data_IF_880552000992
#
_entry.id   IF_880552000992
#
_cell.length_a   1.000
_cell.length_b   1.000
_cell.length_c   1.000
_cell.angle_alpha   90.00
_cell.angle_beta   90.00
_cell.angle_gamma   90.00
#
_symmetry.space_group_name_H-M   'P 1'
#
loop_
_entity.id
_entity.type
_entity.pdbx_description
1 polymer ?
#
# COMPACT_ATOMS: atom_id res chain seq x y z
N UNK A 1 47.04 54.49 22.25
CA UNK A 1 46.36 54.47 21.15
C UNK A 1 45.64 52.92 21.36
N UNK A 2 44.04 53.24 21.23
CA UNK A 2 43.05 52.26 21.93
C UNK A 2 43.17 51.02 20.83
N UNK A 3 43.18 49.92 21.40
CA UNK A 3 42.88 48.87 20.50
C UNK A 3 41.48 48.46 21.07
N UNK A 4 40.75 48.20 19.45
CA UNK A 4 39.12 47.93 19.67
C UNK A 4 38.72 46.68 19.69
N UNK A 5 38.68 46.17 20.50
CA UNK A 5 38.29 44.69 20.83
C UNK A 5 36.83 44.23 19.84
N UNK A 6 36.66 44.05 18.48
CA UNK A 6 34.95 43.66 18.15
C UNK A 6 34.75 42.35 18.25
N UNK A 7 33.74 42.09 19.54
CA UNK A 7 33.50 40.82 19.85
C UNK A 7 31.96 40.47 18.64
N UNK A 8 32.52 39.29 18.27
CA UNK A 8 31.59 38.25 17.09
C UNK A 8 30.55 37.62 18.14
N UNK A 9 29.55 38.33 18.14
CA UNK A 9 28.43 37.34 18.78
C UNK A 9 27.78 36.35 17.48
N UNK A 10 28.34 35.20 17.30
CA UNK A 10 27.70 34.29 16.57
C UNK A 10 26.19 33.67 17.29
N UNK A 11 24.78 34.22 16.56
CA UNK A 11 24.12 33.89 17.25
C UNK A 11 23.60 32.36 16.44
N UNK A 12 23.54 31.35 17.17
CA UNK A 12 23.94 30.11 16.98
C UNK A 12 22.36 29.57 16.90
N UNK A 13 21.23 30.22 15.50
CA UNK A 13 19.90 29.75 15.89
C UNK A 13 19.96 28.15 15.92
N UNK A 14 19.28 27.55 17.22
CA UNK A 14 19.58 26.19 17.10
C UNK A 14 17.94 25.78 15.61
N UNK A 15 18.14 25.19 14.75
CA UNK A 15 17.40 24.48 13.52
C UNK A 15 16.56 23.66 14.68
N UNK A 16 15.53 23.84 15.27
CA UNK A 16 14.17 23.01 15.94
C UNK A 16 13.99 22.45 14.88
N UNK A 17 14.47 20.88 14.63
CA UNK A 17 13.90 19.97 14.08
C UNK A 17 12.85 19.80 15.49
N UNK A 18 11.35 19.78 15.16
CA UNK A 18 10.31 19.43 15.50
C UNK A 18 9.88 17.81 15.10
N UNK A 19 9.87 17.13 16.14
CA UNK A 19 10.16 15.58 15.67
C UNK A 19 8.96 15.84 15.08
N UNK A 20 8.96 15.55 13.79
CA UNK A 20 8.07 15.35 12.98
C UNK A 20 6.90 13.89 14.09
N UNK A 21 6.10 13.47 14.03
CA UNK A 21 5.76 12.29 14.60
C UNK A 21 6.08 11.00 13.91
N UNK A 22 6.97 10.01 14.77
CA UNK A 22 7.38 8.98 14.76
C UNK A 22 6.63 8.14 14.72
N UNK A 23 6.15 7.17 13.08
CA UNK A 23 5.48 6.65 13.22
C UNK A 23 6.25 5.01 13.82
N UNK A 24 5.28 4.40 14.65
CA UNK A 24 5.73 2.80 15.07
C UNK A 24 4.62 2.34 14.07
N UNK A 25 4.93 1.25 13.06
CA UNK A 25 3.58 0.25 12.84
C UNK A 25 4.53 -0.42 11.86
N UNK A 26 3.73 -1.78 12.25
CA UNK A 26 4.65 -2.98 11.30
C UNK A 26 3.56 -3.18 10.19
N UNK A 27 4.51 -3.49 9.21
CA UNK A 27 3.96 -3.60 8.01
C UNK A 27 4.51 -4.32 6.78
N UNK A 28 3.49 -5.32 6.02
CA UNK A 28 4.54 -5.74 4.63
C UNK A 28 4.50 -4.89 3.46
N UNK A 29 4.87 -5.35 2.15
CA UNK A 29 4.75 -4.78 0.82
C UNK A 29 4.66 -5.96 -0.46
N UNK A 30 4.00 -5.67 -1.36
CA UNK A 30 4.03 -6.16 -2.33
C UNK A 30 4.07 -5.43 -3.56
N UNK A 31 4.54 -5.70 -4.67
CA UNK A 31 4.74 -5.07 -6.03
C UNK A 31 3.65 -6.07 -6.71
N UNK A 32 2.92 -4.86 -7.49
CA UNK A 32 1.63 -5.65 -8.50
C UNK A 32 2.31 -5.57 -10.30
N UNK A 33 3.70 -5.16 -10.39
CA UNK A 33 4.42 -4.94 -11.41
C UNK A 33 5.36 -5.91 -11.47
N UNK A 34 6.74 -5.60 -10.96
CA UNK A 34 7.74 -6.72 -11.34
C UNK A 34 7.89 -6.73 -9.93
N UNK A 35 9.31 -7.81 -9.08
CA UNK A 35 10.04 -8.09 -8.28
C UNK A 35 10.78 -6.86 -7.91
N UNK A 36 11.03 -6.14 -6.84
CA UNK A 36 11.85 -4.97 -6.05
C UNK A 36 12.88 -5.55 -5.33
N UNK A 37 14.23 -6.04 -6.06
CA UNK A 37 15.17 -6.56 -4.57
C UNK A 37 16.25 -5.60 -4.15
N UNK A 38 16.69 -4.47 -4.70
CA UNK A 38 17.39 -3.48 -3.96
C UNK A 38 16.74 -1.87 -3.95
N UNK A 39 15.74 -2.11 -3.30
CA UNK A 39 15.15 -1.52 -2.62
C UNK A 39 15.34 -0.57 -1.34
N UNK A 40 15.24 0.48 -1.00
CA UNK A 40 15.70 0.94 0.58
C UNK A 40 14.52 1.83 1.19
N UNK A 41 14.55 1.96 2.30
CA UNK A 41 13.68 2.62 3.10
C UNK A 41 14.15 3.21 4.16
N UNK A 42 14.14 4.42 4.70
CA UNK A 42 14.61 5.74 5.66
C UNK A 42 13.95 4.96 7.01
N UNK A 43 14.86 4.36 7.77
CA UNK A 43 14.17 3.32 8.86
C UNK A 43 15.33 4.21 10.13
N UNK A 44 14.87 3.35 11.26
CA UNK A 44 15.35 4.25 12.91
C UNK A 44 16.98 3.85 12.39
N UNK A 45 17.84 3.01 11.91
CA UNK A 45 18.97 2.62 11.75
C UNK A 45 19.97 3.44 10.87
N UNK A 46 18.94 4.22 9.48
CA UNK A 46 19.16 4.82 8.73
C UNK A 46 18.72 4.12 6.94
N UNK A 47 19.25 4.03 6.14
CA UNK A 47 18.99 3.41 5.14
C UNK A 47 18.66 1.69 4.87
N UNK A 48 17.59 1.37 4.81
CA UNK A 48 17.10 -0.36 5.07
C UNK A 48 16.75 -0.82 4.27
N UNK A 49 17.79 -1.65 3.98
CA UNK A 49 16.98 -2.51 2.54
C UNK A 49 15.39 -3.50 2.67
N UNK A 50 14.80 -3.51 1.82
CA UNK A 50 13.49 -4.18 1.71
C UNK A 50 13.58 -4.94 0.26
N UNK A 51 12.94 -5.83 0.52
CA UNK A 51 12.32 -7.10 -0.61
C UNK A 51 10.77 -6.54 -1.04
N UNK A 52 10.40 -6.11 -1.71
CA UNK A 52 8.91 -6.41 -2.28
C UNK A 52 8.92 -7.35 -3.69
N UNK A 53 8.24 -8.44 -2.83
CA UNK A 53 7.64 -9.48 -3.66
C UNK A 53 6.89 -9.16 -5.07
N UNK A 54 6.99 -9.43 -6.18
CA UNK A 54 5.57 -9.40 -7.00
C UNK A 54 4.71 -11.14 -6.68
N UNK A 55 3.30 -11.15 -6.77
CA UNK A 55 2.25 -12.11 -6.18
C UNK A 55 2.55 -12.44 -4.89
N UNK A 56 3.05 -12.12 -4.02
CA UNK A 56 3.48 -12.24 -2.62
C UNK A 56 3.64 -10.83 -2.10
N UNK A 57 3.43 -11.09 -0.47
CA UNK A 57 3.90 -10.06 0.18
C UNK A 57 5.27 -10.50 1.16
N UNK A 58 6.06 -9.25 1.67
CA UNK A 58 7.09 -9.13 1.82
C UNK A 58 7.22 -9.56 3.22
N UNK A 59 8.12 -10.11 4.24
CA UNK A 59 8.29 -10.35 5.68
C UNK A 59 7.91 -8.71 5.83
N UNK A 60 7.05 -9.50 7.58
CA UNK A 60 6.94 -8.19 8.41
C UNK A 60 8.15 -7.23 8.59
N UNK A 61 8.01 -5.94 8.51
CA UNK A 61 9.06 -5.07 8.47
C UNK A 61 8.70 -3.84 9.55
N UNK A 62 9.74 -3.73 10.95
CA UNK A 62 9.35 -2.26 11.75
C UNK A 62 9.44 -1.12 11.25
N UNK A 63 8.75 -0.32 11.10
CA UNK A 63 8.89 1.26 10.51
C UNK A 63 9.05 2.17 11.29
N UNK A 64 10.01 2.78 12.16
CA UNK A 64 9.86 3.77 13.05
C UNK A 64 10.33 5.21 12.26
N UNK A 65 9.59 5.93 11.95
CA UNK A 65 9.98 7.24 11.20
C UNK A 65 9.30 8.37 10.89
N UNK A 66 9.80 9.33 10.18
CA UNK A 66 8.88 10.38 9.57
C UNK A 66 7.87 10.20 8.73
N UNK A 67 6.99 10.51 8.54
CA UNK A 67 5.81 10.66 7.19
C UNK A 67 6.49 12.23 6.64
N UNK A 68 6.89 12.23 5.21
CA UNK A 68 6.97 11.14 3.82
C UNK A 68 7.50 9.88 4.06
N UNK A 69 6.69 8.52 3.89
CA UNK A 69 7.63 7.44 3.94
C UNK A 69 7.85 7.73 2.51
N UNK A 70 9.24 7.21 1.92
CA UNK A 70 9.77 6.74 0.86
C UNK A 70 10.39 5.90 0.44
N UNK A 71 10.72 5.11 -0.84
CA UNK A 71 11.64 4.18 -1.45
C UNK A 71 12.44 4.84 -1.94
N UNK A 72 13.54 4.28 -2.12
CA UNK A 72 14.77 4.78 -2.40
C UNK A 72 15.39 3.17 -3.42
N UNK A 73 16.40 3.83 -4.38
CA UNK A 73 17.38 2.71 -5.09
C UNK A 73 18.49 3.52 -5.00
N UNK A 74 19.90 2.83 -4.88
CA UNK A 74 20.66 3.35 -5.30
C UNK A 74 21.38 3.64 -6.77
N UNK A 75 21.63 4.82 -6.46
CA UNK A 75 22.33 5.20 -7.69
C UNK A 75 23.81 5.29 -7.71
N UNK A 76 24.58 4.43 -8.80
CA UNK A 76 26.17 5.07 -8.99
C UNK A 76 26.50 6.24 -9.37
N UNK A 77 26.85 7.40 -8.64
CA UNK A 77 27.54 8.54 -9.21
C UNK A 77 28.72 8.36 -8.92
N UNK A 78 29.38 9.65 -9.80
CA UNK A 78 31.07 9.86 -9.76
C UNK A 78 31.20 10.26 -8.01
N UNK A 79 30.75 10.37 -7.32
CA UNK A 79 30.68 10.49 -5.79
C UNK A 79 30.34 9.44 -4.72
N UNK A 80 29.83 8.41 -5.17
CA UNK A 80 29.51 7.11 -4.87
C UNK A 80 28.15 6.64 -5.10
N UNK A 81 28.20 5.64 -4.77
CA UNK A 81 25.94 5.22 -4.22
C UNK A 81 25.99 6.29 -3.63
N UNK A 82 24.22 6.47 -4.10
CA UNK A 82 23.36 8.02 -3.44
C UNK A 82 21.68 7.57 -3.97
N UNK A 83 21.07 7.67 -2.87
CA UNK A 83 19.95 7.33 -2.61
C UNK A 83 19.08 8.16 -3.48
N UNK A 84 18.26 7.96 -4.59
CA UNK A 84 17.29 8.37 -5.19
C UNK A 84 15.46 7.92 -4.89
N UNK A 85 14.76 8.94 -4.94
CA UNK A 85 13.49 8.23 -4.35
C UNK A 85 12.88 7.40 -5.73
N UNK A 86 12.47 6.37 -5.30
CA UNK A 86 11.84 6.05 -6.50
C UNK A 86 10.24 6.00 -6.35
N UNK A 87 9.74 6.04 -5.19
CA UNK A 87 8.13 6.07 -4.88
C UNK A 87 7.89 6.57 -3.10
N UNK A 88 6.91 7.45 -3.08
CA UNK A 88 6.31 8.41 -1.76
C UNK A 88 4.95 8.44 -1.23
N UNK A 89 4.30 8.02 0.08
CA UNK A 89 3.99 7.84 0.62
C UNK A 89 3.57 8.51 1.75
N UNK A 90 2.58 9.87 1.35
CA UNK A 90 2.14 9.90 2.48
C UNK A 90 1.40 8.78 3.61
N UNK A 91 2.12 8.92 4.94
CA UNK A 91 1.81 7.78 5.60
C UNK A 91 0.13 8.06 6.36
N UNK A 92 -0.85 7.26 6.14
CA UNK A 92 -2.18 7.96 7.48
C UNK A 92 -1.93 7.52 8.41
N UNK A 93 -2.24 8.48 9.35
CA UNK A 93 -2.35 9.13 10.71
C UNK A 93 -2.71 7.76 11.57
N UNK A 94 -2.35 7.22 12.76
CA UNK A 94 -3.15 6.31 13.84
C UNK A 94 -3.11 4.67 13.42
N UNK A 95 -1.86 4.57 12.48
CA UNK A 95 -2.40 2.94 12.03
C UNK A 95 -0.74 2.41 12.69
N UNK A 96 -1.18 0.91 13.07
CA UNK A 96 -0.54 -0.35 13.53
C UNK A 96 0.13 -1.10 13.14
N UNK A 97 -0.55 -1.40 11.66
CA UNK A 97 -0.22 -2.11 10.95
C UNK A 97 -0.16 -1.70 9.45
N UNK A 98 0.25 -1.69 8.56
CA UNK A 98 -0.18 -1.42 7.17
C UNK A 98 0.11 -2.25 6.30
N UNK A 99 -0.23 -2.31 4.97
CA UNK A 99 0.05 -3.61 3.62
C UNK A 99 0.55 -2.38 2.72
N UNK A 100 1.68 -2.32 2.05
CA UNK A 100 2.26 -1.55 1.25
C UNK A 100 1.73 -2.24 -0.44
N UNK A 101 0.93 -1.42 -0.88
CA UNK A 101 1.26 -1.94 -2.59
C UNK A 101 1.35 -0.90 -3.41
N UNK A 102 2.57 -1.32 -3.93
CA UNK A 102 3.48 -0.27 -4.83
C UNK A 102 3.69 -1.05 -6.37
N UNK A 103 3.09 0.18 -7.07
CA UNK A 103 2.68 -0.11 -8.39
C UNK A 103 3.76 0.97 -9.31
N UNK A 104 4.15 -0.04 -10.78
CA UNK A 104 4.66 1.20 -11.55
C UNK A 104 3.87 2.39 -11.73
N UNK A 105 4.17 3.41 -11.61
CA UNK A 105 3.46 4.84 -11.90
C UNK A 105 3.38 4.72 -13.46
N UNK A 106 2.30 5.07 -13.41
CA UNK A 106 1.82 5.53 -15.19
C UNK A 106 2.14 6.55 -15.65
N UNK A 107 1.64 8.08 -14.57
CA UNK A 107 2.14 9.30 -14.27
C UNK A 107 2.41 9.35 -13.02
N UNK A 108 4.13 10.42 -13.10
CA UNK A 108 4.62 10.84 -12.10
C UNK A 108 5.65 11.77 -11.89
N UNK A 109 6.36 11.86 -10.98
CA UNK A 109 7.15 12.19 -10.87
C UNK A 109 8.52 11.47 -10.31
N UNK A 110 7.83 9.96 -10.11
CA UNK A 110 8.24 9.39 -9.26
C UNK A 110 8.38 7.60 -10.36
N UNK A 111 8.70 6.79 -10.13
CA UNK A 111 8.63 5.47 -10.78
C UNK A 111 8.06 5.09 -10.42
N UNK A 112 7.44 5.04 -9.24
CA UNK A 112 6.45 4.18 -8.15
C UNK A 112 5.08 4.76 -7.59
N UNK A 113 4.03 4.17 -7.46
CA UNK A 113 3.08 5.00 -6.58
C UNK A 113 2.78 3.82 -5.89
N UNK A 114 2.64 4.56 -4.39
CA UNK A 114 2.95 3.70 -3.44
C UNK A 114 1.16 3.72 -2.52
N UNK A 115 0.38 2.66 -2.45
CA UNK A 115 -0.67 2.79 -1.65
C UNK A 115 -0.68 2.13 -0.29
N UNK A 116 -0.74 2.77 0.87
CA UNK A 116 -1.19 2.53 1.86
C UNK A 116 -2.44 1.52 2.23
N UNK A 117 -2.85 0.84 3.22
CA UNK A 117 -4.02 0.41 3.48
C UNK A 117 -3.87 -0.36 4.77
N UNK A 118 -4.69 0.12 5.79
CA UNK A 118 -5.13 -0.50 7.37
C UNK A 118 -4.71 -2.23 7.49
N UNK A 119 -3.55 -2.88 8.14
CA UNK A 119 -3.77 -3.86 8.78
C UNK A 119 -2.88 -4.91 7.42
N UNK A 120 -2.35 -6.16 8.19
CA UNK A 120 -1.95 -7.02 7.28
C UNK A 120 -2.68 -8.25 6.45
N UNK A 121 -2.91 -8.80 5.55
CA UNK A 121 -3.36 -9.61 5.04
C UNK A 121 -3.61 -10.77 5.78
N UNK A 122 -2.99 -11.38 6.73
CA UNK A 122 -3.10 -12.21 7.85
C UNK A 122 -4.72 -11.97 8.62
N UNK A 123 -5.26 -10.98 8.80
CA UNK A 123 -6.12 -10.40 9.50
C UNK A 123 -7.22 -10.64 8.63
N UNK A 124 -7.64 -11.19 7.77
CA UNK A 124 -8.61 -11.31 6.48
C UNK A 124 -9.16 -12.58 7.03
N UNK A 125 -10.16 -12.79 7.69
CA UNK A 125 -11.36 -13.75 7.78
C UNK A 125 -11.25 -14.91 6.91
N UNK A 126 -11.80 -16.26 6.69
CA UNK A 126 -11.67 -17.59 5.59
C UNK A 126 -13.42 -17.05 5.04
N UNK A 127 -12.96 -17.06 4.46
CA UNK A 127 -14.24 -16.85 2.97
C UNK A 127 -15.04 -15.53 3.09
N UNK A 128 -13.82 -14.16 3.59
CA UNK A 128 -14.17 -13.03 3.42
C UNK A 128 -13.18 -12.55 2.14
N UNK A 129 -13.59 -11.53 1.56
CA UNK A 129 -12.69 -10.81 0.37
C UNK A 129 -13.02 -8.97 1.31
N UNK A 130 -11.47 -9.14 1.16
CA UNK A 130 -11.38 -7.23 1.05
C UNK A 130 -11.25 -6.49 0.25
N UNK A 131 -12.15 -5.58 -0.10
CA UNK A 131 -12.26 -4.98 -1.32
C UNK A 131 -11.73 -3.14 -1.26
N UNK A 132 -11.15 -2.68 -1.82
CA UNK A 132 -10.78 -1.67 -1.61
C UNK A 132 -10.38 -0.68 -2.77
N UNK A 133 -11.02 0.28 -2.62
CA UNK A 133 -11.29 1.27 -3.86
C UNK A 133 -10.01 2.44 -3.96
N UNK A 134 -9.20 2.19 -4.85
CA UNK A 134 -8.27 3.03 -5.06
C UNK A 134 -8.60 4.07 -6.14
N UNK A 135 -9.74 4.41 -6.35
CA UNK A 135 -10.45 5.12 -7.72
C UNK A 135 -10.59 6.73 -7.26
N UNK A 136 -10.87 7.63 -7.65
CA UNK A 136 -11.13 9.09 -6.93
C UNK A 136 -12.58 9.00 -7.71
N UNK A 137 -13.32 7.61 -7.75
CA UNK A 137 -14.89 7.46 -7.79
C UNK A 137 -15.46 7.09 -6.41
N UNK A 138 -17.01 6.77 -6.53
CA UNK A 138 -17.73 6.35 -5.27
C UNK A 138 -17.95 4.98 -6.62
N UNK A 139 -17.81 3.68 -5.72
CA UNK A 139 -17.98 2.47 -6.67
C UNK A 139 -19.32 1.89 -5.42
N UNK A 140 -20.12 1.14 -6.27
CA UNK A 140 -21.30 0.24 -5.52
C UNK A 140 -21.12 -1.02 -6.68
N UNK A 141 -21.85 -1.93 -5.67
CA UNK A 141 -21.42 -3.06 -6.43
C UNK A 141 -22.34 -4.47 -5.88
N UNK A 142 -22.14 -5.78 -6.01
CA UNK A 142 -22.44 -6.87 -5.60
C UNK A 142 -20.84 -7.83 -5.64
N UNK A 143 -21.29 -8.37 -4.63
CA UNK A 143 -20.16 -9.73 -4.59
C UNK A 143 -20.70 -10.77 -4.13
N UNK A 144 -21.22 -11.79 -4.67
CA UNK A 144 -21.90 -13.07 -4.76
C UNK A 144 -23.36 -12.95 -4.27
N UNK A 145 -23.74 -11.77 -4.71
CA UNK A 145 -25.10 -11.18 -4.19
C UNK A 145 -25.30 -10.37 -3.03
N UNK A 146 -24.35 -9.93 -2.30
CA UNK A 146 -23.77 -9.38 -1.07
C UNK A 146 -23.82 -7.97 -1.68
N UNK A 147 -24.72 -6.63 -1.79
CA UNK A 147 -23.99 -5.42 -2.27
C UNK A 147 -23.12 -4.66 -1.24
N UNK A 148 -22.56 -3.42 -2.23
CA UNK A 148 -21.67 -3.18 -0.90
C UNK A 148 -21.25 -1.33 -2.09
N UNK A 149 -20.68 -0.56 -0.86
CA UNK A 149 -20.48 0.75 -1.44
C UNK A 149 -19.47 0.97 -0.98
N UNK A 150 -18.23 1.62 -1.34
CA UNK A 150 -17.00 1.76 -1.80
C UNK A 150 -17.01 3.86 -1.78
N UNK A 151 -16.50 4.16 -0.76
CA UNK A 151 -16.12 5.92 -1.04
C UNK A 151 -14.44 6.02 -1.46
N UNK A 152 -14.02 6.57 -2.13
CA UNK A 152 -12.60 6.93 -2.82
C UNK A 152 -11.50 6.74 -1.62
N UNK A 153 -11.35 5.63 -1.71
CA UNK A 153 -9.71 5.53 -0.59
C UNK A 153 -10.34 4.93 0.66
N UNK A 154 -11.24 4.22 0.61
CA UNK A 154 -11.88 3.33 1.76
C UNK A 154 -11.72 1.61 1.19
N UNK A 155 -12.12 0.79 2.04
CA UNK A 155 -12.42 -0.62 2.19
C UNK A 155 -13.43 -1.18 2.90
N UNK A 156 -13.46 -2.52 2.37
CA UNK A 156 -14.32 -3.09 3.04
C UNK A 156 -14.46 -4.57 3.18
N UNK A 157 -15.11 -5.12 3.79
CA UNK A 157 -14.71 -6.63 4.16
C UNK A 157 -16.05 -7.52 3.89
N UNK A 158 -16.58 -8.55 2.97
CA UNK A 158 -17.42 -8.76 2.84
C UNK A 158 -17.13 -10.83 2.84
N UNK A 159 -17.66 -11.41 3.17
CA UNK A 159 -18.34 -12.89 3.29
C UNK A 159 -18.83 -13.00 1.68
N UNK A 160 -18.17 -14.23 1.08
CA UNK A 160 -18.60 -15.15 0.26
C UNK A 160 -19.19 -16.19 0.55
N UNK A 161 -19.96 -17.01 -0.26
CA UNK A 161 -20.47 -18.65 -0.18
C UNK A 161 -19.37 -18.97 -0.59
N UNK A 162 -18.41 -19.35 0.38
CA UNK A 162 -17.45 -20.38 1.01
C UNK A 162 -17.88 -21.82 0.28
N UNK A 163 -17.15 -22.81 -0.20
CA UNK A 163 -17.15 -23.95 0.10
C UNK A 163 -15.48 -24.97 0.87
N UNK A 164 -15.89 -25.15 2.05
CA UNK A 164 -14.60 -26.09 2.40
C UNK A 164 -13.76 -26.90 1.17
N UNK A 165 -14.90 -27.80 0.37
CA UNK A 165 -14.05 -28.61 -0.79
C UNK A 165 -13.99 -27.97 -1.74
N UNK A 166 -13.98 -26.50 -2.25
CA UNK A 166 -13.39 -26.46 -3.44
C UNK A 166 -13.10 -25.02 -3.76
N UNK A 167 -12.54 -24.92 -5.14
CA UNK A 167 -12.75 -23.83 -5.75
C UNK A 167 -14.45 -22.49 -5.99
N UNK A 168 -14.69 -22.08 -5.30
CA UNK A 168 -15.85 -21.00 -5.28
C UNK A 168 -15.69 -19.68 -6.61
N UNK A 169 -16.69 -19.44 -7.64
CA UNK A 169 -16.48 -18.31 -8.48
C UNK A 169 -16.92 -17.19 -7.83
N UNK A 170 -16.56 -15.98 -7.34
CA UNK A 170 -17.32 -15.24 -6.92
C UNK A 170 -17.35 -13.88 -7.61
N UNK A 171 -18.98 -13.68 -8.03
CA UNK A 171 -19.65 -12.91 -8.97
C UNK A 171 -19.17 -11.02 -8.68
N UNK A 172 -18.65 -10.46 -9.39
CA UNK A 172 -18.44 -9.23 -8.58
C UNK A 172 -18.64 -8.45 -9.68
N UNK A 173 -20.09 -7.61 -9.38
CA UNK A 173 -20.28 -6.29 -10.22
C UNK A 173 -19.93 -4.75 -9.83
N UNK A 174 -19.10 -4.35 -10.33
CA UNK A 174 -18.89 -2.65 -9.86
C UNK A 174 -19.88 -2.01 -10.92
N UNK A 175 -20.40 -0.39 -10.56
CA UNK A 175 -20.23 1.45 -11.10
C UNK A 175 -19.49 1.72 -10.61
N UNK A 176 -19.41 3.07 -11.42
CA UNK A 176 -18.80 4.03 -10.65
C UNK A 176 -20.14 5.23 -10.98
N UNK A 177 -19.91 6.37 -9.78
CA UNK A 177 -20.50 7.26 -9.87
C UNK A 177 -19.54 8.38 -10.49
N UNK A 178 -20.28 8.53 -11.44
CA UNK A 178 -20.02 10.13 -11.90
C UNK A 178 -20.84 11.47 -12.56
N UNK A 179 -20.96 12.72 -11.43
CA UNK A 179 -21.66 13.41 -11.23
C UNK A 179 -23.38 12.43 -10.29
N UNK A 180 -24.41 12.20 -10.95
CA UNK A 180 -25.87 11.89 -10.59
C UNK A 180 -26.02 10.98 -11.08
N UNK A 181 -24.91 10.01 -12.22
CA UNK A 181 -25.33 9.05 -13.12
C UNK A 181 -24.44 7.59 -12.34
N UNK A 182 -24.89 6.35 -11.97
CA UNK A 182 -24.01 5.38 -12.26
C UNK A 182 -23.69 4.70 -13.27
N UNK A 183 -22.48 4.47 -14.12
CA UNK A 183 -22.12 3.75 -15.12
C UNK A 183 -21.69 2.51 -14.70
N UNK A 184 -22.16 1.02 -15.02
CA UNK A 184 -21.47 -0.34 -14.76
C UNK A 184 -19.83 0.04 -15.77
N UNK A 185 -19.14 -0.39 -14.43
CA UNK A 185 -17.22 -0.64 -14.89
C UNK A 185 -17.05 -2.09 -15.23
N UNK A 186 -17.36 -2.98 -13.88
CA UNK A 186 -16.74 -4.37 -14.23
C UNK A 186 -17.84 -5.29 -13.81
N UNK A 187 -18.20 -6.39 -14.71
CA UNK A 187 -18.86 -7.54 -14.46
C UNK A 187 -17.40 -8.86 -14.80
N UNK A 188 -17.77 -9.54 -13.78
CA UNK A 188 -16.66 -10.61 -13.83
C UNK A 188 -16.64 -11.69 -12.81
N UNK A 189 -16.26 -12.46 -12.74
CA UNK A 189 -16.01 -13.93 -11.91
C UNK A 189 -14.56 -13.97 -11.36
N UNK A 190 -14.13 -14.33 -10.10
CA UNK A 190 -13.10 -14.46 -9.37
C UNK A 190 -13.03 -15.78 -9.09
N UNK A 191 -12.05 -17.05 -9.22
CA UNK A 191 -12.03 -18.34 -8.71
C UNK A 191 -11.53 -18.56 -7.41
N UNK A 192 -11.76 -18.69 -6.63
CA UNK A 192 -11.26 -18.76 -5.00
C UNK A 192 -11.15 -19.81 -4.07
N UNK A 193 -9.92 -19.99 -3.72
CA UNK A 193 -9.81 -22.03 -3.19
C UNK A 193 -10.51 -21.59 -1.70
N UNK A 194 -10.47 -22.61 -0.89
CA UNK A 194 -11.08 -22.48 0.11
C UNK A 194 -10.46 -22.18 1.60
N UNK A 195 -9.14 -22.01 0.84
CA UNK A 195 -7.52 -22.01 2.06
C UNK A 195 -6.58 -20.58 1.75
N UNK A 196 -7.99 -19.66 0.84
CA UNK A 196 -7.04 -18.68 -0.18
C UNK A 196 -7.44 -17.33 0.66
N UNK A 197 -7.76 -16.62 1.20
CA UNK A 197 -7.83 -14.78 1.19
C UNK A 197 -7.59 -14.18 0.33
N UNK A 198 -8.32 -13.43 -0.03
CA UNK A 198 -8.98 -12.68 -1.35
C UNK A 198 -8.57 -10.81 -0.97
N UNK A 199 -7.92 -10.52 -1.51
CA UNK A 199 -7.99 -8.77 -1.66
C UNK A 199 -8.21 -8.32 -3.04
N UNK A 200 -9.35 -7.42 -3.27
CA UNK A 200 -9.32 -7.28 -4.26
C UNK A 200 -9.48 -5.74 -4.18
N UNK A 201 -8.60 -5.13 -5.47
CA UNK A 201 -8.01 -3.70 -5.60
C UNK A 201 -8.78 -2.96 -6.85
N UNK A 202 -9.62 -1.83 -6.72
CA UNK A 202 -10.26 -1.52 -7.97
C UNK A 202 -8.92 0.07 -7.80
N UNK A 203 -8.58 0.29 -9.12
CA UNK A 203 -7.29 1.18 -9.56
C UNK A 203 -8.04 2.14 -11.06
N UNK A 204 -7.28 3.33 -11.32
CA UNK A 204 -7.70 3.88 -12.26
C UNK A 204 -6.45 3.30 -13.78
N UNK A 205 -6.94 2.76 -14.49
CA UNK A 205 -6.40 2.33 -16.15
C UNK A 205 -6.64 3.58 -17.17
N UNK A 206 -5.67 4.41 -17.20
CA UNK A 206 -6.78 5.76 -17.93
C UNK A 206 -7.68 5.89 -17.34
N UNK A 207 -8.66 5.61 -18.66
CA UNK A 207 -10.29 5.99 -18.15
C UNK A 207 -10.97 4.68 -17.52
N UNK A 208 -10.36 3.63 -17.56
CA UNK A 208 -11.36 2.36 -17.32
C UNK A 208 -11.19 1.90 -15.38
N UNK A 209 -11.79 1.26 -14.88
CA UNK A 209 -11.12 0.99 -13.67
C UNK A 209 -10.94 -0.18 -13.69
N UNK A 210 -9.62 -0.28 -13.33
CA UNK A 210 -8.67 -2.22 -13.40
C UNK A 210 -9.27 -2.30 -12.32
N UNK A 211 -9.49 -4.16 -12.45
CA UNK A 211 -10.15 -4.74 -11.14
C UNK A 211 -8.29 -5.55 -10.83
N UNK A 212 -8.26 -5.75 -9.79
CA UNK A 212 -6.70 -6.10 -9.52
C UNK A 212 -7.16 -7.46 -8.16
N UNK A 213 -7.20 -8.63 -8.98
CA UNK A 213 -7.11 -9.50 -7.28
C UNK A 213 -5.98 -10.36 -7.34
N UNK A 214 -5.77 -10.43 -6.00
CA UNK A 214 -4.78 -10.84 -4.92
C UNK A 214 -5.18 -11.94 -4.34
N UNK A 215 -4.58 -13.30 -4.20
CA UNK A 215 -5.17 -14.39 -3.56
C UNK A 215 -3.63 -14.69 -3.05
N UNK A 216 -4.08 -14.86 -1.72
CA UNK A 216 -2.97 -15.51 -0.87
C UNK A 216 -3.65 -16.26 -0.47
N UNK A 217 -2.62 -17.57 -0.27
CA UNK A 217 -2.83 -19.18 -0.57
C UNK A 217 -2.38 -19.49 0.82
N UNK A 218 -3.12 -19.59 2.34
CA UNK A 218 -2.73 -20.18 3.50
C UNK A 218 -2.09 -21.77 3.25
N UNK A 219 -1.36 -22.06 3.90
CA UNK A 219 -0.72 -23.41 3.86
C UNK A 219 -1.37 -24.26 5.11
N UNK A 220 -2.27 -25.61 4.59
CA UNK A 220 -3.09 -26.37 5.58
C UNK A 220 -2.17 -26.69 7.09
N UNK A 221 -1.62 -26.62 7.33
CA UNK A 221 -0.58 -26.89 8.34
C UNK A 221 -0.98 -25.35 9.31
N UNK A 222 -1.22 -24.25 9.24
CA UNK A 222 -1.76 -22.86 9.58
C UNK A 222 -3.22 -22.97 10.21
N UNK A 223 -3.82 -24.09 9.53
CA UNK A 223 -5.34 -23.98 9.87
C UNK A 223 -5.54 -24.65 10.92
N UNK A 224 -4.66 -25.92 11.70
CA UNK A 224 -4.98 -26.78 12.62
C UNK A 224 -4.42 -25.86 13.99
N UNK A 225 -3.98 -25.02 14.08
CA UNK A 225 -3.31 -24.10 14.80
C UNK A 225 -4.68 -22.79 15.17
#
# INVERSE_FOLDING_TARGET
MKLALAAFVVWVTPLYSQPSPEYDVDWVAMSLGETLRDVYYQGASGLERLFVPNAGFSAVQKYAGPSPFYLYEMVETLEGPKPEPIGKLNLPPELHELTLFVFEARKGELPYEIYAIPGVPEGIPWFHARLINLTPYSLAGYLDGEAFQLSPGMDDLLEYEGSESGAVSIRIQVASREGESWSPRVNTSVGVRSNTRLTVLFRMDGEKIEMISIRETVSQRALSD
#
